data_IF_849695210368
#
_entry.id   IF_849695210368
#
_cell.length_a   1.000
_cell.length_b   1.000
_cell.length_c   1.000
_cell.angle_alpha   90.00
_cell.angle_beta   90.00
_cell.angle_gamma   90.00
#
_symmetry.space_group_name_H-M   'P 1'
#
loop_
_entity.id
_entity.type
_entity.pdbx_description
1 polymer ?
#
# COMPACT_ATOMS: atom_id res chain seq x y z
N UNK A 1 13.69 19.61 6.80
CA UNK A 1 13.42 18.53 6.06
C UNK A 1 14.47 18.24 5.20
N UNK A 2 14.86 16.96 4.72
CA UNK A 2 16.03 16.60 4.30
C UNK A 2 15.70 16.07 2.56
N UNK A 3 16.07 16.35 1.66
CA UNK A 3 15.75 15.98 0.54
C UNK A 3 17.07 14.74 0.28
N UNK A 4 16.48 13.89 -0.86
CA UNK A 4 17.13 12.34 -1.30
C UNK A 4 17.00 12.62 -3.00
N UNK A 5 17.60 11.80 -3.45
CA UNK A 5 17.28 11.78 -4.98
C UNK A 5 17.18 10.55 -5.13
N UNK A 6 16.58 10.11 -6.23
CA UNK A 6 15.83 8.93 -6.79
C UNK A 6 16.78 8.43 -8.10
N UNK A 7 16.81 7.48 -8.28
CA UNK A 7 16.59 6.93 -9.79
C UNK A 7 15.54 6.10 -10.49
N UNK A 8 15.66 5.94 -11.65
CA UNK A 8 14.97 4.98 -12.57
C UNK A 8 15.12 3.77 -11.90
N UNK A 9 14.59 3.03 -11.56
CA UNK A 9 14.82 1.25 -11.59
C UNK A 9 14.27 0.40 -12.50
N UNK A 10 12.92 0.71 -12.44
CA UNK A 10 12.02 -0.24 -14.16
C UNK A 10 10.96 0.98 -14.43
N UNK A 11 10.16 0.33 -15.72
CA UNK A 11 9.81 1.36 -16.55
C UNK A 11 8.71 0.42 -17.38
N UNK A 12 8.05 0.95 -18.08
CA UNK A 12 6.90 1.02 -18.74
C UNK A 12 6.08 -0.22 -17.94
N UNK A 13 5.39 0.27 -17.15
CA UNK A 13 4.35 0.11 -16.73
C UNK A 13 2.84 0.41 -16.57
N UNK A 14 2.28 0.66 -15.95
CA UNK A 14 0.33 1.36 -16.36
C UNK A 14 0.22 1.71 -14.98
N UNK A 15 -0.19 1.07 -13.97
CA UNK A 15 -0.14 1.98 -12.44
C UNK A 15 -0.23 1.07 -11.48
N UNK A 16 0.90 1.13 -10.78
CA UNK A 16 2.01 0.18 -9.97
C UNK A 16 1.46 1.03 -8.41
N UNK A 17 0.84 -0.63 -7.50
CA UNK A 17 0.29 0.14 -6.51
C UNK A 17 0.61 -1.41 -5.52
N UNK A 18 0.85 -1.46 -4.02
CA UNK A 18 0.90 -2.68 -3.67
C UNK A 18 2.49 -2.84 -3.39
N UNK A 19 3.18 -2.42 -3.55
CA UNK A 19 4.84 -2.27 -3.40
C UNK A 19 4.69 -3.28 -2.39
N UNK A 20 5.66 -4.53 -2.57
CA UNK A 20 5.86 -5.47 -1.02
C UNK A 20 7.54 -6.14 -1.87
N UNK A 21 8.21 -5.86 -0.52
CA UNK A 21 9.58 -6.99 -0.29
C UNK A 21 9.30 -8.09 -0.34
N UNK A 22 9.72 -9.06 -1.07
CA UNK A 22 9.48 -10.43 -0.11
C UNK A 22 10.56 -11.93 -0.94
N UNK A 23 11.31 -12.19 -0.61
CA UNK A 23 11.92 -13.39 -1.14
C UNK A 23 12.82 -12.75 -1.74
N UNK A 24 13.39 -11.41 -1.86
CA UNK A 24 14.75 -10.86 -2.77
C UNK A 24 14.49 -10.64 -4.24
N UNK A 25 12.75 -10.41 -3.76
CA UNK A 25 11.94 -9.74 -4.88
C UNK A 25 11.15 -8.66 -4.68
N UNK A 26 11.06 -7.47 -5.41
CA UNK A 26 10.03 -6.64 -5.26
C UNK A 26 8.50 -7.05 -6.26
N UNK A 27 7.57 -6.67 -6.05
CA UNK A 27 6.67 -7.25 -6.21
C UNK A 27 5.68 -5.85 -6.06
N UNK A 28 4.48 -6.33 -7.17
CA UNK A 28 3.89 -4.91 -7.17
C UNK A 28 2.01 -5.50 -8.06
N UNK A 29 1.65 -4.42 -7.65
CA UNK A 29 -0.11 -5.10 -8.32
C UNK A 29 0.15 -3.73 -9.19
N UNK A 30 0.03 -4.20 -10.64
CA UNK A 30 -0.78 -3.15 -11.81
C UNK A 30 -1.97 -3.73 -11.81
N UNK A 31 -2.86 -1.94 -11.26
CA UNK A 31 -4.32 -1.89 -11.73
C UNK A 31 -4.63 -2.39 -13.01
N UNK A 32 -4.21 -1.48 -14.21
CA UNK A 32 -4.77 -1.58 -15.45
C UNK A 32 -4.17 -2.56 -15.96
N UNK A 33 -3.12 -3.51 -16.07
CA UNK A 33 -3.16 -4.29 -16.73
C UNK A 33 -3.65 -5.53 -16.11
N UNK A 34 -3.72 -5.48 -14.68
CA UNK A 34 -4.79 -6.57 -13.99
C UNK A 34 -3.72 -7.72 -13.36
N UNK A 35 -2.46 -7.28 -13.61
CA UNK A 35 -1.63 -8.52 -13.00
C UNK A 35 -0.52 -7.91 -11.56
N UNK A 36 -0.28 -8.95 -11.01
CA UNK A 36 0.37 -9.62 -10.11
C UNK A 36 2.08 -9.39 -10.60
N UNK A 37 2.75 -8.60 -10.17
CA UNK A 37 4.17 -8.89 -11.07
C UNK A 37 5.03 -9.30 -10.02
N UNK A 38 6.10 -9.64 -10.61
CA UNK A 38 7.60 -9.72 -9.47
C UNK A 38 8.79 -9.48 -10.88
N UNK A 39 9.44 -8.57 -10.00
CA UNK A 39 10.46 -7.52 -11.01
C UNK A 39 12.14 -8.67 -10.34
N UNK A 40 12.56 -8.39 -11.84
CA UNK A 40 14.10 -9.02 -11.52
C UNK A 40 14.95 -7.98 -10.60
N UNK A 41 16.16 -8.69 -10.28
CA UNK A 41 16.83 -7.63 -9.10
C UNK A 41 17.76 -7.01 -9.77
N UNK A 42 17.74 -6.36 -11.10
CA UNK A 42 18.47 -5.20 -11.67
C UNK A 42 16.90 -4.59 -12.18
N UNK A 43 15.63 -4.64 -12.10
CA UNK A 43 14.74 -3.69 -12.69
C UNK A 43 14.15 -3.87 -13.91
N UNK A 44 15.26 -4.54 -15.01
CA UNK A 44 15.40 -4.85 -16.41
C UNK A 44 14.30 -5.14 -17.03
N UNK A 45 13.49 -6.29 -16.36
CA UNK A 45 12.38 -6.60 -16.41
C UNK A 45 11.46 -7.78 -15.64
N UNK A 46 10.32 -8.15 -15.67
CA UNK A 46 9.33 -8.81 -14.30
C UNK A 46 9.04 -9.91 -15.39
N UNK A 47 8.23 -10.56 -14.17
CA UNK A 47 7.21 -11.65 -14.98
C UNK A 47 6.07 -11.21 -13.99
N UNK A 48 4.89 -11.95 -15.48
CA UNK A 48 3.55 -12.11 -14.46
C UNK A 48 3.47 -13.09 -13.82
N UNK A 49 2.84 -13.26 -12.50
CA UNK A 49 2.65 -14.02 -11.78
C UNK A 49 1.09 -14.60 -11.62
N UNK A 50 0.28 -13.44 -11.85
CA UNK A 50 -1.08 -13.79 -12.21
C UNK A 50 -2.09 -12.49 -12.51
N UNK A 51 -2.73 -12.50 -13.22
CA UNK A 51 -3.79 -11.92 -13.50
C UNK A 51 -5.03 -11.95 -12.80
N UNK A 52 -5.25 -10.63 -11.74
CA UNK A 52 -6.72 -10.52 -11.39
C UNK A 52 -7.65 -9.73 -12.06
N UNK A 53 -9.08 -10.71 -12.27
CA UNK A 53 -9.81 -9.95 -13.12
C UNK A 53 -10.75 -8.78 -13.07
N UNK A 54 -10.60 -8.44 -11.24
CA UNK A 54 -11.08 -7.45 -10.62
C UNK A 54 -10.45 -6.37 -10.46
N UNK A 55 -8.93 -6.21 -11.25
CA UNK A 55 -7.87 -5.13 -10.93
C UNK A 55 -7.35 -5.94 -9.67
N UNK A 56 -5.78 -5.77 -9.09
CA UNK A 56 -5.14 -5.93 -8.13
C UNK A 56 -5.04 -4.65 -7.42
N UNK A 57 -4.61 -4.74 -6.28
CA UNK A 57 -4.15 -3.43 -5.17
C UNK A 57 -3.32 -4.24 -3.99
N UNK A 58 -3.94 -4.16 -2.97
CA UNK A 58 -3.01 -4.87 -1.59
C UNK A 58 -2.59 -6.11 -1.82
N UNK A 59 -1.18 -6.36 -1.92
CA UNK A 59 -0.47 -7.88 -1.49
C UNK A 59 -0.22 -8.33 -0.26
N UNK A 60 0.36 -9.21 -0.01
CA UNK A 60 0.62 -9.90 0.90
C UNK A 60 1.05 -11.31 0.91
N UNK A 61 1.53 -12.23 1.81
CA UNK A 61 2.13 -13.35 2.05
C UNK A 61 1.40 -14.23 3.08
N UNK A 62 1.23 -15.40 2.91
CA UNK A 62 1.19 -16.02 4.27
C UNK A 62 2.53 -16.99 4.17
N UNK A 63 2.98 -17.62 5.16
CA UNK A 63 3.75 -18.44 5.92
C UNK A 63 3.84 -19.72 4.62
N UNK A 64 3.29 -20.33 4.11
CA UNK A 64 3.31 -21.50 3.24
C UNK A 64 3.76 -21.29 1.60
N UNK A 65 3.79 -19.81 1.62
CA UNK A 65 4.15 -19.33 0.23
C UNK A 65 3.10 -18.91 -0.22
N UNK A 66 1.81 -18.67 -0.28
CA UNK A 66 0.70 -18.86 -1.16
C UNK A 66 0.76 -17.04 -0.99
N UNK A 67 0.13 -16.15 -1.59
CA UNK A 67 -0.32 -14.75 -2.14
C UNK A 67 -1.78 -14.54 -2.32
N UNK A 68 -1.55 -13.77 -1.09
CA UNK A 68 -3.46 -13.26 -0.76
C UNK A 68 -3.43 -11.69 -1.82
N UNK A 69 -4.14 -11.31 -2.61
CA UNK A 69 -4.14 -10.35 -3.42
C UNK A 69 -5.50 -9.79 -3.63
N UNK A 70 -5.74 -8.42 -2.89
CA UNK A 70 -7.02 -7.88 -3.12
C UNK A 70 -7.59 -8.06 -4.94
N UNK A 71 -8.82 -8.35 -5.03
CA UNK A 71 -9.54 -7.87 -6.38
C UNK A 71 -10.30 -6.55 -5.83
N UNK A 72 -9.93 -5.40 -6.66
CA UNK A 72 -10.55 -4.18 -5.88
C UNK A 72 -11.75 -3.73 -6.22
N UNK A 73 -12.57 -4.52 -7.43
CA UNK A 73 -13.41 -4.38 -7.86
C UNK A 73 -14.92 -5.00 -7.66
N UNK A 74 -14.45 -6.54 -6.81
CA UNK A 74 -15.01 -7.52 -6.28
C UNK A 74 -15.09 -7.40 -5.13
N UNK A 75 -14.09 -6.59 -4.30
CA UNK A 75 -14.03 -6.21 -2.73
C UNK A 75 -13.69 -8.21 -2.31
N UNK A 76 -13.03 -8.13 -3.25
CA UNK A 76 -12.49 -10.37 -2.41
C UNK A 76 -10.72 -9.65 -2.20
N UNK A 77 -10.76 -11.28 -1.34
CA UNK A 77 -8.97 -11.32 -1.61
C UNK A 77 -8.79 -12.94 -1.92
N UNK A 78 -7.56 -12.87 -3.18
CA UNK A 78 -7.43 -14.14 -4.30
C UNK A 78 -6.38 -14.52 -3.11
N UNK A 79 -6.44 -15.98 -3.37
CA UNK A 79 -5.36 -17.14 -2.99
C UNK A 79 -4.58 -17.57 -3.77
N UNK A 80 -3.37 -17.12 -3.96
CA UNK A 80 -2.55 -17.63 -5.25
C UNK A 80 -1.89 -18.61 -4.74
N UNK A 81 -1.64 -19.85 -4.87
CA UNK A 81 -0.88 -21.03 -4.38
C UNK A 81 0.35 -20.98 -5.30
N UNK A 82 1.54 -21.35 -4.72
CA UNK A 82 2.70 -21.55 -5.40
C UNK A 82 2.92 -22.24 -6.60
N UNK A 83 1.71 -23.47 -6.56
CA UNK A 83 1.22 -24.30 -7.44
C UNK A 83 0.52 -23.76 -8.41
N UNK A 84 0.04 -22.56 -8.48
CA UNK A 84 -0.54 -21.89 -9.45
C UNK A 84 -2.40 -21.69 -9.67
N UNK A 85 -2.58 -22.25 -8.00
CA UNK A 85 -4.15 -22.35 -8.23
C UNK A 85 -4.67 -20.81 -7.84
N UNK A 86 -5.54 -20.20 -8.23
CA UNK A 86 -6.44 -19.26 -8.04
C UNK A 86 -7.49 -19.50 -7.01
N UNK A 87 -7.88 -19.08 -6.04
CA UNK A 87 -9.06 -19.15 -5.35
C UNK A 87 -9.73 -17.82 -4.30
N UNK A 88 -10.62 -17.76 -4.03
CA UNK A 88 -11.28 -17.06 -3.16
C UNK A 88 -10.84 -17.14 -1.82
N UNK A 89 -10.17 -16.25 -1.09
CA UNK A 89 -9.69 -16.62 0.57
C UNK A 89 -10.53 -16.10 1.31
N UNK A 90 -11.40 -14.61 1.03
CA UNK A 90 -12.24 -14.48 1.53
C UNK A 90 -13.08 -13.02 0.69
N UNK A 91 -14.21 -12.91 1.06
CA UNK A 91 -15.31 -12.19 0.55
C UNK A 91 -15.22 -11.14 1.68
N UNK A 92 -15.58 -9.58 1.21
CA UNK A 92 -15.58 -8.42 2.13
C UNK A 92 -16.56 -7.49 1.67
N UNK A 93 -17.12 -8.00 0.96
CA UNK A 93 -17.82 -7.05 -0.25
C UNK A 93 -19.04 -6.36 0.76
N UNK A 94 -19.62 -7.43 1.55
CA UNK A 94 -20.76 -7.05 2.70
C UNK A 94 -20.47 -5.40 3.85
N UNK A 95 -18.69 -5.48 3.23
CA UNK A 95 -18.35 -4.10 4.57
C UNK A 95 -17.36 -3.55 3.70
N UNK A 96 -17.73 -3.41 2.20
CA UNK A 96 -17.31 -2.38 1.28
C UNK A 96 -18.02 -1.44 0.91
N UNK A 97 -17.90 0.00 1.06
CA UNK A 97 -18.88 0.85 0.58
C UNK A 97 -18.74 1.35 -0.98
N UNK A 98 -17.01 0.86 -1.02
CA UNK A 98 -17.00 0.90 -2.48
C UNK A 98 -15.88 -0.46 -2.66
N UNK A 99 -15.07 0.46 -3.84
CA UNK A 99 -13.93 -0.49 -4.19
C UNK A 99 -12.97 -1.30 -3.10
N UNK A 100 -12.85 -2.85 -2.58
CA UNK A 100 -11.35 -2.69 -1.97
C UNK A 100 -10.24 -1.71 -2.42
N UNK A 101 -9.17 -2.12 -1.41
CA UNK A 101 -7.98 -1.34 -1.89
C UNK A 101 -6.69 -2.03 -0.90
N UNK A 102 -6.11 -1.10 -0.42
CA UNK A 102 -4.66 -1.94 -0.33
C UNK A 102 -5.22 -2.83 1.05
N UNK A 103 -3.78 -3.92 1.59
CA UNK A 103 -4.40 -4.96 2.37
C UNK A 103 -2.67 -4.91 2.91
N UNK A 104 -2.25 -5.44 4.42
CA UNK A 104 -1.65 -5.98 4.94
C UNK A 104 -1.78 -7.38 5.51
N UNK A 105 -0.37 -8.03 5.55
CA UNK A 105 -0.74 -9.74 6.09
C UNK A 105 -0.20 -9.65 7.09
N UNK A 106 0.06 -10.70 8.51
CA UNK A 106 0.77 -10.81 9.40
C UNK A 106 1.13 -12.17 9.32
N UNK A 107 2.62 -12.42 9.45
CA UNK A 107 3.47 -13.60 9.82
C UNK A 107 2.27 -14.81 10.09
N UNK A 108 1.32 -14.26 11.44
CA UNK A 108 -0.05 -14.89 11.73
C UNK A 108 -1.16 -15.23 11.05
N UNK A 109 -1.14 -14.77 9.51
CA UNK A 109 -2.09 -15.52 8.66
C UNK A 109 -3.29 -14.27 9.13
N UNK A 110 -3.02 -12.99 9.57
CA UNK A 110 -4.31 -11.99 9.91
C UNK A 110 -4.24 -11.22 9.05
N UNK A 111 -4.76 -10.88 7.73
CA UNK A 111 -5.27 -9.57 6.93
C UNK A 111 -5.99 -8.55 7.20
N UNK A 112 -5.60 -7.27 7.06
CA UNK A 112 -6.77 -6.26 7.01
C UNK A 112 -6.43 -5.56 5.90
N UNK A 113 -7.67 -5.30 5.64
CA UNK A 113 -7.68 -5.06 4.22
C UNK A 113 -9.32 -3.61 3.98
N UNK A 114 -8.48 -2.69 3.28
CA UNK A 114 -9.34 -1.28 3.40
C UNK A 114 -10.16 -1.09 2.31
N UNK A 115 -11.23 -0.33 2.04
CA UNK A 115 -11.58 -0.51 1.21
C UNK A 115 -12.18 1.05 0.74
N UNK A 116 -12.52 1.72 -0.45
CA UNK A 116 -12.53 3.27 -0.69
C UNK A 116 -13.72 3.73 0.31
N UNK A 117 -15.01 3.30 0.53
CA UNK A 117 -16.03 3.67 1.11
C UNK A 117 -17.11 4.61 0.19
N UNK A 118 -16.48 4.73 -1.12
CA UNK A 118 -17.32 5.68 -2.20
C UNK A 118 -16.90 5.64 -3.44
N UNK A 119 -17.25 5.92 -4.65
CA UNK A 119 -16.89 6.03 -5.89
C UNK A 119 -16.28 7.34 -6.03
N UNK A 120 -14.69 7.05 -6.01
CA UNK A 120 -13.74 7.94 -6.53
C UNK A 120 -14.41 9.02 -7.47
N UNK A 121 -14.27 10.26 -7.15
CA UNK A 121 -14.53 11.20 -8.50
C UNK A 121 -15.83 11.10 -8.33
N UNK A 122 -16.58 10.58 -8.10
CA UNK A 122 -18.36 10.52 -8.71
C UNK A 122 -19.28 10.69 -7.58
N UNK A 123 -17.96 10.25 -6.60
CA UNK A 123 -19.20 10.37 -4.85
C UNK A 123 -18.07 11.46 -4.08
N UNK A 124 -18.82 12.44 -3.05
CA UNK A 124 -18.36 12.90 -2.30
C UNK A 124 -17.55 12.11 -1.24
N UNK A 125 -16.10 11.90 -0.80
CA UNK A 125 -15.88 11.08 0.34
C UNK A 125 -16.50 10.99 1.43
N UNK A 126 -16.84 10.22 2.00
CA UNK A 126 -17.22 8.87 3.25
C UNK A 126 -17.21 8.25 3.74
N UNK A 127 -16.51 8.18 5.34
CA UNK A 127 -16.31 6.91 6.12
C UNK A 127 -16.73 5.92 5.64
N UNK A 128 -15.63 4.87 5.90
CA UNK A 128 -15.71 3.52 6.12
C UNK A 128 -14.86 2.90 6.93
N UNK A 129 -14.99 1.39 6.90
CA UNK A 129 -14.05 0.65 7.93
C UNK A 129 -12.81 -0.04 7.32
N UNK A 130 -11.87 -0.64 7.61
CA UNK A 130 -10.63 -1.60 7.43
C UNK A 130 -11.65 -2.77 8.09
N UNK A 131 -11.49 -3.88 7.30
CA UNK A 131 -12.16 -5.73 7.39
C UNK A 131 -10.79 -6.42 8.04
N UNK A 132 -11.02 -6.97 8.33
CA UNK A 132 -10.14 -8.09 9.50
C UNK A 132 -10.37 -9.68 8.77
N UNK A 133 -9.50 -10.16 7.77
CA UNK A 133 -9.70 -11.59 8.28
C UNK A 133 -8.98 -12.03 8.84
N UNK A 134 -9.40 -13.42 9.52
CA UNK A 134 -8.92 -14.20 10.56
C UNK A 134 -7.67 -15.66 9.69
N UNK A 135 -7.18 -16.35 10.35
CA UNK A 135 -6.18 -17.68 10.01
C UNK A 135 -6.90 -18.25 9.73
N UNK A 136 -8.36 -18.42 9.92
CA UNK A 136 -9.61 -19.07 10.22
C UNK A 136 -10.85 -19.34 9.15
N UNK A 137 -10.52 -17.67 8.23
CA UNK A 137 -11.60 -16.91 7.29
C UNK A 137 -12.51 -16.64 7.72
N UNK A 138 -12.26 -16.27 8.68
CA UNK A 138 -13.88 -15.31 9.60
C UNK A 138 -13.60 -14.10 8.67
N UNK A 139 -14.36 -13.01 8.67
CA UNK A 139 -14.22 -11.18 8.03
C UNK A 139 -15.25 -10.70 9.06
N UNK A 140 -14.56 -9.87 9.55
CA UNK A 140 -15.42 -8.65 10.54
C UNK A 140 -14.84 -7.50 9.81
N UNK A 141 -15.88 -6.48 10.32
CA UNK A 141 -15.50 -4.63 10.12
C UNK A 141 -14.60 -4.82 11.69
N UNK A 142 -13.55 -3.99 11.27
CA UNK A 142 -13.06 -3.18 12.45
C UNK A 142 -13.44 -2.06 12.96
N UNK A 143 -14.11 -1.91 14.27
CA UNK A 143 -14.68 -0.84 15.08
C UNK A 143 -13.89 0.89 14.75
N UNK A 144 -14.72 1.45 14.03
CA UNK A 144 -13.88 2.71 14.36
C UNK A 144 -14.13 2.89 12.93
N UNK A 145 -14.26 4.47 12.22
CA UNK A 145 -13.89 5.41 11.41
C UNK A 145 -12.56 5.20 10.55
N UNK A 146 -12.44 5.30 9.02
CA UNK A 146 -11.70 5.37 8.63
C UNK A 146 -11.66 6.63 7.14
N UNK A 147 -11.46 7.17 6.46
CA UNK A 147 -11.63 7.65 5.51
C UNK A 147 -10.94 7.53 4.15
N UNK A 148 -11.20 6.77 3.30
CA UNK A 148 -10.10 6.20 2.18
C UNK A 148 -8.67 5.60 3.08
N UNK A 149 -8.94 4.44 3.56
CA UNK A 149 -7.81 3.54 3.93
C UNK A 149 -6.96 3.70 2.63
N UNK A 150 -5.94 3.70 2.70
CA UNK A 150 -4.30 3.19 2.16
C UNK A 150 -3.74 2.13 2.46
N UNK A 151 -2.36 2.70 2.67
CA UNK A 151 -0.69 2.19 3.03
C UNK A 151 -1.30 1.48 4.64
N UNK A 152 -0.32 0.56 4.71
CA UNK A 152 -0.35 0.25 5.86
C UNK A 152 0.61 -0.74 6.34
N UNK A 153 1.23 -0.56 7.66
CA UNK A 153 2.26 -1.31 8.18
C UNK A 153 2.49 -1.22 9.77
N UNK A 154 3.30 -2.35 10.20
CA UNK A 154 2.74 -2.65 11.53
C UNK A 154 4.34 -2.56 12.06
N UNK A 155 4.38 -2.15 13.39
CA UNK A 155 5.74 -1.72 14.27
C UNK A 155 5.49 -2.77 15.00
N UNK A 156 7.02 -2.74 15.43
CA UNK A 156 7.85 -3.78 16.27
C UNK A 156 6.77 -4.02 17.25
N UNK A 157 6.19 -3.40 18.12
CA UNK A 157 5.40 -3.54 19.19
C UNK A 157 3.90 -3.50 18.93
N UNK A 158 3.75 -4.39 17.70
CA UNK A 158 2.34 -4.82 17.36
C UNK A 158 0.99 -3.48 17.03
N UNK A 159 1.72 -2.82 16.90
CA UNK A 159 0.93 -1.01 16.21
C UNK A 159 0.52 -1.12 14.58
N UNK A 160 -0.57 -1.65 13.94
CA UNK A 160 -1.05 -1.59 12.90
C UNK A 160 -1.45 0.36 12.60
N UNK A 161 -0.30 0.70 11.90
CA UNK A 161 -0.15 2.08 11.08
C UNK A 161 -1.11 2.00 10.20
N UNK A 162 -2.02 2.83 10.05
CA UNK A 162 -2.87 3.31 8.19
C UNK A 162 -2.67 4.56 8.22
N UNK A 163 -2.24 4.81 6.65
CA UNK A 163 -2.25 5.87 5.82
C UNK A 163 -4.01 6.17 5.78
N UNK A 164 -4.47 7.39 5.89
CA UNK A 164 -5.87 8.05 5.61
C UNK A 164 -5.67 8.85 4.72
N UNK A 165 -5.94 8.75 3.25
CA UNK A 165 -5.24 9.27 2.33
C UNK A 165 -6.64 11.13 2.62
N UNK A 166 -8.04 10.56 2.65
CA UNK A 166 -8.32 11.91 3.13
C UNK A 166 -9.06 12.14 4.23
N UNK A 167 -8.08 11.57 5.28
CA UNK A 167 -8.06 12.45 7.07
C UNK A 167 -6.70 13.30 6.73
N UNK A 168 -5.85 13.01 5.79
CA UNK A 168 -4.46 13.91 5.74
C UNK A 168 -3.99 13.32 7.09
N UNK A 169 -3.81 11.67 7.52
CA UNK A 169 -3.31 11.61 8.54
C UNK A 169 -2.60 9.76 8.58
N UNK A 170 -1.62 9.53 9.69
CA UNK A 170 -0.99 8.19 9.97
C UNK A 170 -2.36 7.75 11.09
N UNK A 171 -3.36 6.69 10.96
CA UNK A 171 -3.57 6.50 12.21
C UNK A 171 -2.41 5.26 12.53
N UNK A 172 -3.16 5.21 14.04
CA UNK A 172 -2.75 3.95 14.78
C UNK A 172 -4.27 3.13 15.52
N UNK A 173 -3.76 1.52 15.60
CA UNK A 173 -4.20 0.95 16.35
C UNK A 173 -3.47 -0.45 16.65
N UNK A 174 -3.75 -0.67 18.28
CA UNK A 174 -3.13 -1.55 18.51
C UNK A 174 -3.89 -3.16 18.05
N UNK A 175 -2.63 -3.59 17.96
CA UNK A 175 -3.46 -5.20 17.51
C UNK A 175 -3.21 -6.71 18.67
N UNK A 176 -4.40 -6.56 19.13
CA UNK A 176 -4.32 -7.18 20.30
C UNK A 176 -3.92 -8.81 20.42
N UNK A 177 -3.80 -9.92 21.22
CA UNK A 177 -3.57 -11.41 21.36
C UNK A 177 -4.56 -12.16 20.27
N UNK A 178 -5.28 -11.68 19.60
CA UNK A 178 -6.85 -12.30 18.39
C UNK A 178 -6.64 -12.06 17.49
N UNK A 179 -5.63 -10.69 17.20
CA UNK A 179 -5.15 -10.15 15.65
C UNK A 179 -6.42 -9.24 15.66
N UNK A 180 -7.28 -8.81 16.63
CA UNK A 180 -8.13 -7.66 16.46
C UNK A 180 -7.48 -6.66 16.47
N UNK A 181 -8.16 -5.39 15.90
CA UNK A 181 -7.88 -4.06 16.45
C UNK A 181 -8.32 -3.17 17.01
N UNK A 182 -7.90 -2.78 18.23
CA UNK A 182 -8.07 -1.84 19.49
C UNK A 182 -7.61 -0.28 19.25
N UNK A 183 -7.82 0.52 20.30
CA UNK A 183 -7.05 1.72 20.49
C UNK A 183 -7.14 2.81 19.28
N UNK A 184 -8.24 2.93 18.65
CA UNK A 184 -7.76 3.70 17.34
C UNK A 184 -7.34 5.28 17.68
N UNK A 185 -6.33 5.53 17.23
CA UNK A 185 -5.72 6.88 17.32
C UNK A 185 -4.94 7.41 16.30
N UNK A 186 -4.97 9.00 16.28
CA UNK A 186 -4.24 9.65 15.23
C UNK A 186 -2.74 9.45 15.96
N UNK A 187 -1.74 9.23 15.57
CA UNK A 187 -0.60 8.92 15.16
C UNK A 187 0.35 9.79 14.55
N UNK A 188 -0.21 10.52 13.30
CA UNK A 188 0.84 11.57 12.73
C UNK A 188 -0.70 12.16 12.39
N UNK A 189 -0.93 13.65 12.37
CA UNK A 189 -1.80 15.00 11.79
C UNK A 189 -0.85 14.98 10.91
N UNK A 190 -0.73 15.45 9.41
CA UNK A 190 -0.14 16.09 8.32
C UNK A 190 -1.16 17.48 7.84
N UNK A 191 -0.42 18.54 7.19
CA UNK A 191 -1.42 19.31 6.35
C UNK A 191 -2.23 18.62 5.12
N UNK A 192 -3.29 19.45 5.01
CA UNK A 192 -4.64 19.38 4.36
C UNK A 192 -4.13 18.66 2.80
N UNK A 193 -2.51 19.79 2.29
CA UNK A 193 -2.46 19.53 1.03
C UNK A 193 -1.83 18.15 0.69
N UNK A 194 -1.15 17.35 1.55
CA UNK A 194 -0.57 16.18 1.73
C UNK A 194 -1.41 14.68 1.86
N UNK A 195 -1.53 13.83 1.01
CA UNK A 195 -2.51 12.81 0.82
C UNK A 195 -1.98 11.50 1.23
N UNK A 196 -1.52 11.22 2.15
CA UNK A 196 -0.77 9.65 2.71
C UNK A 196 -1.37 8.69 1.68
N UNK A 197 -0.64 7.84 0.94
CA UNK A 197 -1.02 6.70 0.40
C UNK A 197 -0.35 5.31 0.72
N UNK A 198 0.45 4.76 -0.05
CA UNK A 198 1.16 3.64 0.89
C UNK A 198 2.11 4.06 1.51
N UNK A 199 2.62 3.03 2.85
CA UNK A 199 3.70 3.39 3.49
C UNK A 199 4.85 1.95 3.77
N UNK A 200 5.78 2.32 4.34
CA UNK A 200 6.55 1.92 4.69
C UNK A 200 7.53 2.32 6.11
N UNK A 201 7.85 1.48 6.76
CA UNK A 201 8.33 1.95 8.31
C UNK A 201 9.91 1.62 8.13
N UNK A 202 10.84 2.74 8.73
CA UNK A 202 12.40 2.85 8.70
C UNK A 202 12.58 2.37 9.80
N UNK A 203 13.80 1.30 10.52
CA UNK A 203 14.52 1.43 12.01
C UNK A 203 14.98 2.43 12.87
N UNK A 204 14.03 3.56 12.25
CA UNK A 204 14.47 4.62 13.00
C UNK A 204 13.28 5.37 13.79
N UNK A 205 12.13 4.31 13.47
CA UNK A 205 10.81 4.40 14.09
C UNK A 205 9.97 5.63 12.93
N UNK A 206 10.39 5.74 11.48
CA UNK A 206 9.55 6.74 10.81
C UNK A 206 8.56 5.93 9.93
N UNK A 207 7.72 6.75 9.51
CA UNK A 207 7.19 6.02 8.46
C UNK A 207 7.58 6.65 6.86
N UNK A 208 7.81 6.33 6.05
CA UNK A 208 7.71 6.85 4.41
C UNK A 208 6.07 6.79 4.06
N UNK A 209 5.82 7.61 3.21
CA UNK A 209 4.23 7.62 2.46
C UNK A 209 4.17 8.74 0.89
N UNK A 210 3.82 7.90 0.50
CA UNK A 210 3.38 8.74 -1.01
C UNK A 210 2.93 9.91 -0.93
N UNK A 211 2.96 10.69 -1.32
CA UNK A 211 1.93 12.15 -1.20
C UNK A 211 1.04 12.01 -2.70
N UNK A 212 0.29 11.14 -2.76
CA UNK A 212 -0.43 10.89 -4.13
C UNK A 212 -1.33 12.16 -4.75
N UNK A 213 -2.13 11.60 -5.44
CA UNK A 213 -3.09 12.75 -6.22
C UNK A 213 -3.03 14.24 -6.69
N UNK A 214 -1.72 14.35 -6.46
CA UNK A 214 -0.69 16.04 -6.93
C UNK A 214 0.44 14.92 -8.09
N UNK A 215 0.45 16.16 -8.93
CA UNK A 215 1.73 16.21 -9.97
C UNK A 215 2.48 17.67 -9.70
N UNK A 216 2.33 18.25 -8.76
CA UNK A 216 3.17 19.23 -8.58
C UNK A 216 4.22 19.19 -7.92
N UNK A 217 4.99 20.05 -7.24
CA UNK A 217 6.52 20.40 -7.37
C UNK A 217 6.36 19.59 -5.60
N UNK A 218 4.88 19.28 -4.80
CA UNK A 218 5.16 18.97 -3.89
C UNK A 218 4.68 17.41 -3.74
N UNK A 219 4.71 17.10 -5.34
CA UNK A 219 4.60 15.76 -5.32
C UNK A 219 5.84 14.56 -5.27
N UNK A 220 5.71 13.54 -4.16
CA UNK A 220 7.06 12.81 -3.26
C UNK A 220 7.06 12.04 -2.03
N UNK A 221 7.90 11.31 -1.93
CA UNK A 221 7.77 10.34 -1.00
C UNK A 221 8.24 11.03 0.39
N UNK A 222 7.63 11.36 1.62
CA UNK A 222 7.75 11.61 2.61
C UNK A 222 8.09 10.65 3.84
N UNK A 223 9.25 11.46 4.46
CA UNK A 223 8.89 10.93 5.92
C UNK A 223 8.63 11.95 7.24
N UNK A 224 7.86 10.76 7.79
CA UNK A 224 6.74 11.66 8.75
C UNK A 224 7.44 10.58 10.33
N UNK A 225 7.46 11.49 11.29
CA UNK A 225 7.22 10.56 12.46
C UNK A 225 6.44 10.62 13.50
N UNK A 226 6.02 9.82 14.58
CA UNK A 226 5.26 10.40 15.69
C UNK A 226 4.96 11.66 15.65
N UNK A 227 3.61 12.15 15.39
CA UNK A 227 3.28 13.60 16.03
C UNK A 227 2.85 14.55 14.67
N UNK A 228 3.18 13.98 13.62
CA UNK A 228 3.43 14.57 12.65
C UNK A 228 4.44 15.71 11.61
N UNK A 229 5.76 15.47 12.62
CA UNK A 229 7.05 16.17 11.87
C UNK A 229 7.65 15.33 10.64
N UNK A 230 7.56 16.09 9.55
CA UNK A 230 8.13 15.37 8.00
C UNK A 230 9.40 15.73 8.42
N UNK A 231 10.46 15.33 8.50
CA UNK A 231 11.99 15.10 8.10
C UNK A 231 12.55 15.13 7.08
N UNK A 232 11.85 14.36 6.26
CA UNK A 232 12.47 14.27 4.83
C UNK A 232 11.87 13.86 4.06
N UNK A 233 12.08 13.93 2.53
CA UNK A 233 11.52 14.13 1.24
C UNK A 233 12.37 13.18 0.24
N UNK A 234 11.71 12.67 -1.00
CA UNK A 234 12.42 12.42 -2.45
C UNK A 234 10.87 12.96 -3.17
N UNK A 235 11.11 13.73 -3.99
CA UNK A 235 10.49 14.66 -4.99
C UNK A 235 10.54 13.92 -5.82
N UNK A 236 9.13 13.30 -6.94
CA UNK A 236 8.78 12.88 -8.09
C UNK A 236 7.64 13.97 -8.61
N UNK A 237 8.29 15.22 -9.52
CA UNK A 237 7.42 15.62 -10.03
C UNK A 237 7.08 15.23 -11.07
N UNK A 238 6.01 15.43 -11.49
CA UNK A 238 5.20 14.99 -12.72
C UNK A 238 4.63 13.55 -12.61
N UNK A 239 4.62 12.79 -11.76
CA UNK A 239 3.90 11.57 -10.96
C UNK A 239 3.06 11.50 -9.65
N UNK A 240 1.93 10.84 -9.87
CA UNK A 240 1.75 10.95 -8.29
C UNK A 240 2.57 9.42 -7.83
N UNK A 241 2.91 9.75 -6.05
CA UNK A 241 3.91 8.71 -5.41
C UNK A 241 2.67 7.93 -4.64
N UNK A 242 2.47 6.66 -5.42
CA UNK A 242 1.32 5.87 -4.84
C UNK A 242 2.15 5.07 -3.55
N UNK A 243 2.71 4.24 -4.18
CA UNK A 243 2.94 3.17 -3.40
C UNK A 243 4.99 2.90 -2.64
N UNK A 244 5.41 2.69 -1.58
CA UNK A 244 6.36 2.46 -1.46
C UNK A 244 6.98 1.74 -0.05
N UNK A 245 8.35 1.26 -1.06
CA UNK A 245 8.48 0.06 0.01
C UNK A 245 10.36 -0.31 0.56
N UNK A 246 10.73 -0.88 1.23
CA UNK A 246 12.33 -1.00 1.75
C UNK A 246 12.95 -2.67 0.86
N UNK A 247 13.63 -2.43 0.51
CA UNK A 247 14.01 -3.78 -0.36
C UNK A 247 15.79 -3.81 -0.28
N UNK A 248 16.15 -4.74 -1.22
CA UNK A 248 17.64 -5.10 -1.44
C UNK A 248 18.26 -5.99 -0.19
N UNK A 249 19.02 -6.42 -0.07
CA UNK A 249 19.66 -7.59 0.90
C UNK A 249 19.63 -6.88 2.21
N UNK A 250 19.80 -5.95 2.48
CA UNK A 250 20.02 -5.13 3.37
C UNK A 250 19.05 -4.28 4.02
N UNK A 251 17.84 -4.16 3.43
CA UNK A 251 16.82 -3.30 3.37
C UNK A 251 16.99 -1.62 3.48
N UNK A 252 17.94 -1.31 2.99
CA UNK A 252 19.00 -0.08 2.98
C UNK A 252 18.44 1.03 1.13
N UNK A 253 17.15 -0.02 0.91
CA UNK A 253 16.87 0.77 -0.84
C UNK A 253 15.46 1.28 -0.61
N UNK A 254 14.96 2.57 -0.93
CA UNK A 254 13.05 2.68 -0.76
C UNK A 254 13.04 2.56 -2.41
N UNK A 255 11.87 1.71 -2.43
CA UNK A 255 11.51 1.47 -3.72
C UNK A 255 10.04 2.31 -3.85
N UNK A 256 10.10 2.79 -5.22
CA UNK A 256 8.56 3.88 -5.04
C UNK A 256 7.98 3.74 -6.46
N UNK A 257 7.05 3.51 -6.26
CA UNK A 257 6.42 3.36 -7.49
C UNK A 257 5.44 4.77 -8.14
N UNK A 258 6.04 5.43 -9.36
CA UNK A 258 5.69 7.02 -9.41
C UNK A 258 4.78 6.50 -10.70
N UNK A 259 3.22 7.11 -10.81
CA UNK A 259 2.54 6.91 -11.62
C UNK A 259 1.76 8.32 -12.52
N UNK A 260 2.18 8.67 -13.31
CA UNK A 260 1.91 9.95 -14.81
C UNK A 260 0.68 9.27 -14.98
N UNK A 261 -0.04 9.57 -14.33
CA UNK A 261 -1.92 10.50 -14.91
C UNK A 261 -2.34 11.45 -13.95
N UNK A 262 -3.62 12.12 -14.18
CA UNK A 262 -4.90 12.64 -13.53
C UNK A 262 -5.76 11.86 -13.07
N UNK A 263 -6.55 12.07 -12.24
CA UNK A 263 -7.89 12.11 -11.73
C UNK A 263 -9.05 11.56 -13.16
N UNK A 264 -8.89 12.64 -14.27
CA UNK A 264 -9.60 12.29 -15.57
C UNK A 264 -8.95 11.34 -16.29
N UNK A 265 -7.41 11.15 -16.39
CA UNK A 265 -7.08 10.41 -17.09
C UNK A 265 -7.52 8.97 -16.26
N UNK A 266 -7.06 8.30 -15.39
CA UNK A 266 -7.32 7.46 -14.31
C UNK A 266 -8.57 6.66 -14.90
N UNK A 267 -9.72 7.62 -14.88
CA UNK A 267 -10.76 6.77 -14.96
C UNK A 267 -11.02 6.81 -16.89
N UNK A 268 -10.19 6.98 -17.04
CA UNK A 268 -10.09 6.81 -18.90
C UNK A 268 -9.34 5.39 -19.14
N UNK A 269 -8.22 5.14 -17.64
CA UNK A 269 -7.49 3.86 -18.25
C UNK A 269 -6.26 4.50 -18.54
N UNK A 270 -5.81 6.00 -18.66
CA UNK A 270 -4.55 6.02 -19.25
C UNK A 270 -3.77 6.52 -18.08
N UNK A 271 -2.47 5.97 -17.86
CA UNK A 271 -1.55 5.66 -16.80
C UNK A 271 -0.57 5.47 -17.80
N UNK A 272 0.91 5.46 -17.22
CA UNK A 272 2.21 5.09 -17.25
C UNK A 272 2.83 4.95 -16.06
N UNK A 273 3.62 4.03 -15.81
CA UNK A 273 4.10 4.22 -14.11
C UNK A 273 5.66 3.79 -14.29
N UNK A 274 6.53 4.18 -13.12
CA UNK A 274 7.75 3.75 -12.94
C UNK A 274 7.85 3.26 -11.69
N UNK A 275 9.22 2.50 -11.69
CA UNK A 275 9.67 2.19 -10.10
C UNK A 275 10.91 3.30 -10.32
N UNK A 276 11.16 4.02 -8.87
CA UNK A 276 12.78 4.74 -8.53
C UNK A 276 12.73 3.93 -7.82
N UNK A 277 14.09 4.29 -7.16
CA UNK A 277 14.46 4.16 -5.82
C UNK A 277 15.47 5.24 -5.07
N UNK A 278 16.07 4.98 -4.24
CA UNK A 278 16.87 5.97 -3.42
C UNK A 278 17.18 5.48 -2.07
N UNK A 279 18.48 6.50 -2.25
CA UNK A 279 19.31 5.50 -0.50
C UNK A 279 18.89 6.43 0.34
N UNK A 280 17.90 6.54 0.88
CA UNK A 280 17.61 7.70 1.98
C UNK A 280 18.49 7.96 3.58
N UNK A 281 19.42 7.16 3.48
CA UNK A 281 20.62 6.42 5.18
C UNK A 281 19.88 6.04 5.90
N UNK A 282 18.85 5.47 5.45
CA UNK A 282 18.24 4.47 6.70
C UNK A 282 18.29 2.70 6.17
N UNK A 283 17.62 2.01 7.20
CA UNK A 283 16.99 1.02 6.84
C UNK A 283 15.34 0.75 6.60
N UNK A 284 14.98 0.00 6.18
CA UNK A 284 13.50 -0.46 6.63
C UNK A 284 13.36 -1.60 7.72
N UNK A 285 12.03 -1.26 8.41
CA UNK A 285 11.55 -2.38 9.06
C UNK A 285 11.39 -3.41 8.38
N UNK A 286 11.41 -4.79 8.54
CA UNK A 286 11.05 -5.80 7.45
C UNK A 286 9.53 -6.05 8.01
N UNK A 287 9.20 -6.18 6.59
CA UNK A 287 7.61 -6.30 6.69
C UNK A 287 7.10 -7.57 7.62
N UNK A 288 6.10 -7.37 8.04
CA UNK A 288 5.39 -9.06 8.60
C UNK A 288 5.13 -10.08 7.59
#
# INVERSE_FOLDING_TARGET
MKEHESVIFSKDHKFLEGLRWHDGHLWASDFFTKSVKRLASDGSSFETIAEIAGAPSGLGFLDDGSILVVSQADATIRRLTTGGSDSLYADFSSYAGGIGNDMIVTNSGHAYVGNFGFALGAEDPRPTHLVHVDPTGIVESVGGDVLFPNGMAITPDSVLLLAETWNHRITAFDIVDDGSLANQRVWAQLDESLHPDDIALDTDGGVWFGNALTLAEDSGFYRVIEGGEITDKVPVPGAWAVSCTFGGNSLDTLYMSCNTTTLDEFHEGHSSARITTANVGRRGAPSV
#
